data_IF_977303963637
#
_entry.id   IF_977303963637
#
_cell.length_a   1.000
_cell.length_b   1.000
_cell.length_c   1.000
_cell.angle_alpha   90.00
_cell.angle_beta   90.00
_cell.angle_gamma   90.00
#
_symmetry.space_group_name_H-M   'P 1'
#
loop_
_entity.id
_entity.type
_entity.pdbx_description
1 polymer ?
#
# COMPACT_ATOMS: atom_id res chain seq x y z
N UNK A 1 40.41 -12.60 -19.45
CA UNK A 1 39.77 -11.41 -18.62
C UNK A 1 38.48 -11.77 -19.26
N UNK A 2 37.71 -12.05 -18.06
CA UNK A 2 36.08 -12.07 -17.70
C UNK A 2 35.46 -10.87 -17.71
N UNK A 3 35.32 -10.30 -18.63
CA UNK A 3 34.43 -9.22 -18.30
C UNK A 3 33.11 -9.27 -17.66
N UNK A 4 32.56 -9.02 -16.46
CA UNK A 4 31.79 -8.85 -15.90
C UNK A 4 30.54 -8.27 -15.95
N UNK A 5 29.31 -8.12 -16.71
CA UNK A 5 28.36 -7.04 -16.81
C UNK A 5 28.40 -6.39 -15.97
N UNK A 6 28.22 -4.72 -16.39
CA UNK A 6 28.23 -3.99 -15.54
C UNK A 6 26.53 -3.90 -15.35
N UNK A 7 26.05 -3.95 -13.93
CA UNK A 7 24.44 -3.92 -12.91
C UNK A 7 24.50 -2.84 -13.07
N UNK A 8 23.86 -1.71 -14.29
CA UNK A 8 23.33 -1.00 -14.64
C UNK A 8 21.53 -1.25 -14.82
N UNK A 9 21.43 -1.92 -13.42
CA UNK A 9 19.36 -1.36 -13.79
C UNK A 9 19.31 -0.93 -12.41
N UNK A 10 19.50 0.05 -11.71
CA UNK A 10 18.62 0.65 -10.96
C UNK A 10 17.44 1.24 -11.42
N UNK A 11 16.36 0.29 -10.59
CA UNK A 11 15.14 0.18 -11.03
C UNK A 11 14.45 1.49 -10.10
N UNK A 12 15.31 3.07 -10.39
CA UNK A 12 14.43 3.71 -9.50
C UNK A 12 13.07 4.16 -10.04
N UNK A 13 12.17 4.06 -9.11
CA UNK A 13 10.60 4.66 -8.98
C UNK A 13 10.72 5.79 -9.59
N UNK A 14 9.82 6.69 -10.61
CA UNK A 14 9.98 7.44 -11.77
C UNK A 14 9.58 8.13 -10.79
N UNK A 15 10.11 9.93 -10.91
CA UNK A 15 10.05 11.18 -9.75
C UNK A 15 8.78 11.63 -10.86
N UNK A 16 7.81 12.06 -10.00
CA UNK A 16 6.37 12.98 -10.87
C UNK A 16 6.38 14.19 -10.18
N UNK A 17 5.80 14.60 -11.44
CA UNK A 17 5.65 15.82 -10.60
C UNK A 17 4.18 16.70 -10.83
N UNK A 18 3.49 17.38 -9.91
CA UNK A 18 2.41 17.48 -9.37
C UNK A 18 1.78 18.54 -8.48
N UNK A 19 1.06 19.06 -7.92
CA UNK A 19 0.69 19.57 -6.94
C UNK A 19 0.47 19.16 -5.55
N UNK A 20 0.61 19.51 -4.36
CA UNK A 20 -0.06 19.27 -3.30
C UNK A 20 -0.76 19.97 -2.86
N UNK A 21 -2.18 20.02 -2.09
CA UNK A 21 -3.28 20.43 -1.46
C UNK A 21 -3.03 19.37 0.26
N UNK A 22 -4.01 20.13 0.86
CA UNK A 22 -3.89 19.26 2.34
C UNK A 22 -5.56 19.61 2.72
N UNK A 23 -6.10 18.42 3.45
CA UNK A 23 -7.27 18.25 3.90
C UNK A 23 -6.79 17.35 5.60
N UNK A 24 -8.58 17.89 6.32
CA UNK A 24 -8.06 16.76 7.76
C UNK A 24 -8.09 15.75 7.70
N UNK A 25 -6.91 14.95 7.52
CA UNK A 25 -6.97 13.19 7.30
C UNK A 25 -6.94 13.21 8.77
N UNK A 26 -7.56 12.04 9.09
CA UNK A 26 -7.59 11.00 10.04
C UNK A 26 -7.07 9.51 10.20
N UNK A 27 -6.39 9.41 9.52
CA UNK A 27 -5.52 7.88 8.94
C UNK A 27 -6.34 7.18 8.10
N UNK A 28 -7.71 7.32 8.22
CA UNK A 28 -8.74 6.70 7.44
C UNK A 28 -9.03 6.93 5.76
N UNK A 29 -9.79 6.26 4.75
CA UNK A 29 -9.81 6.40 3.98
C UNK A 29 -10.73 5.66 2.51
N UNK A 30 -10.11 5.73 1.51
CA UNK A 30 -10.89 4.61 0.73
C UNK A 30 -10.09 3.55 0.88
N UNK A 31 -8.78 3.75 1.15
CA UNK A 31 -7.86 2.41 1.55
C UNK A 31 -8.35 1.36 2.72
N UNK A 32 -9.62 1.92 3.33
CA UNK A 32 -9.64 1.28 4.41
C UNK A 32 -8.44 0.72 5.71
N UNK A 33 -8.29 1.79 5.96
CA UNK A 33 -7.73 1.51 7.12
C UNK A 33 -8.11 2.38 8.23
N UNK A 34 -8.02 2.04 9.53
CA UNK A 34 -8.62 2.62 10.79
C UNK A 34 -7.79 4.00 10.78
N UNK A 35 -8.45 4.56 11.73
CA UNK A 35 -7.99 6.20 12.24
C UNK A 35 -6.44 6.15 12.89
N UNK A 36 -5.86 6.77 12.28
CA UNK A 36 -4.40 6.89 12.92
C UNK A 36 -3.74 7.76 13.96
N UNK A 37 -4.47 8.36 14.69
CA UNK A 37 -4.75 10.16 15.39
C UNK A 37 -3.26 10.50 15.75
N UNK A 38 -2.45 9.19 16.16
CA UNK A 38 -0.85 9.26 16.29
C UNK A 38 -0.07 9.13 15.04
N UNK A 39 -0.07 9.14 14.04
CA UNK A 39 0.48 9.31 13.26
C UNK A 39 0.35 9.84 11.66
N UNK A 40 0.03 10.73 11.70
CA UNK A 40 -0.82 11.44 10.47
C UNK A 40 -0.03 12.06 9.33
N UNK A 41 0.85 11.30 9.23
CA UNK A 41 2.17 11.34 8.08
C UNK A 41 1.61 10.48 6.76
N UNK A 42 0.33 11.35 6.15
CA UNK A 42 -0.88 10.60 5.59
C UNK A 42 -1.25 11.25 4.35
N UNK A 43 -1.74 10.45 3.20
CA UNK A 43 -2.05 11.71 1.97
C UNK A 43 -3.44 10.34 0.75
N UNK A 44 -4.11 11.22 0.38
CA UNK A 44 -5.25 11.06 -0.83
C UNK A 44 -4.62 11.25 -2.00
N UNK A 45 -4.35 9.82 -2.69
CA UNK A 45 -3.88 9.84 -3.90
C UNK A 45 -4.68 10.52 -5.16
N UNK A 46 -4.71 11.03 -6.19
CA UNK A 46 -5.42 11.16 -7.61
C UNK A 46 -5.94 10.00 -7.82
N UNK A 47 -7.22 10.11 -8.82
CA UNK A 47 -7.62 8.63 -9.39
C UNK A 47 -7.30 7.94 -10.20
N UNK A 48 -5.91 8.57 -10.73
CA UNK A 48 -5.55 8.44 -12.37
C UNK A 48 -4.17 6.70 -11.49
N UNK A 49 -3.37 7.75 -10.43
CA UNK A 49 -2.13 7.23 -9.59
C UNK A 49 -2.62 5.97 -8.56
N UNK A 50 -3.72 6.27 -8.04
CA UNK A 50 -4.71 5.46 -7.54
C UNK A 50 -4.84 4.17 -8.02
N UNK A 51 -4.95 3.88 -8.73
CA UNK A 51 -5.21 2.85 -10.03
C UNK A 51 -5.89 1.80 -9.03
N UNK A 52 -6.98 1.64 -8.77
CA UNK A 52 -8.10 0.34 -8.18
C UNK A 52 -7.35 0.21 -6.78
N UNK A 53 -6.42 1.34 -6.53
CA UNK A 53 -6.09 1.08 -4.65
C UNK A 53 -5.18 0.05 -4.97
N UNK A 54 -4.14 -0.04 -5.79
CA UNK A 54 -2.89 -0.22 -6.27
C UNK A 54 -1.94 0.40 -5.48
N UNK A 55 -2.03 1.46 -5.24
CA UNK A 55 -0.68 2.10 -4.16
C UNK A 55 -1.17 2.43 -3.04
N UNK A 56 -2.67 1.84 -2.43
CA UNK A 56 -3.14 1.74 -0.84
C UNK A 56 -2.23 1.01 -0.11
N UNK A 57 -1.44 1.84 1.12
CA UNK A 57 -0.66 1.25 1.84
C UNK A 57 0.79 1.65 1.28
N UNK A 58 0.99 2.11 -0.06
CA UNK A 58 2.22 2.54 -0.33
C UNK A 58 3.22 3.56 0.60
N UNK A 59 4.15 4.09 0.71
CA UNK A 59 5.10 5.46 0.61
C UNK A 59 5.37 6.25 -0.20
N UNK A 60 5.10 7.64 0.17
CA UNK A 60 5.59 8.40 -1.07
C UNK A 60 6.42 9.48 -0.24
N UNK A 61 7.86 9.84 -0.99
CA UNK A 61 8.35 10.52 -0.59
C UNK A 61 7.93 11.89 -1.49
N UNK A 62 7.34 13.09 -0.95
CA UNK A 62 6.62 14.39 -1.32
C UNK A 62 7.85 15.23 -0.92
N UNK A 63 8.28 16.02 -1.89
CA UNK A 63 8.98 17.28 -1.95
C UNK A 63 8.50 18.57 -2.43
N UNK A 64 8.56 19.30 -1.52
CA UNK A 64 8.44 20.87 -1.99
C UNK A 64 9.35 21.97 -1.33
N UNK A 65 9.20 23.46 -1.50
CA UNK A 65 9.98 24.40 -1.27
C UNK A 65 10.86 24.33 0.02
N UNK A 66 10.24 23.87 1.24
CA UNK A 66 10.95 23.80 2.27
C UNK A 66 11.24 22.52 2.96
N UNK A 67 11.13 21.20 2.54
CA UNK A 67 11.63 20.05 2.55
C UNK A 67 11.31 19.07 2.17
N UNK A 68 11.30 17.94 2.52
CA UNK A 68 10.57 16.06 2.04
C UNK A 68 9.87 15.78 3.69
N UNK A 69 8.88 15.07 3.05
CA UNK A 69 8.46 14.31 4.22
C UNK A 69 7.92 12.71 3.29
N UNK A 70 7.69 11.99 4.10
CA UNK A 70 7.46 10.43 3.66
C UNK A 70 5.54 10.35 4.29
N UNK A 71 5.02 9.99 3.51
CA UNK A 71 3.38 9.63 3.58
C UNK A 71 2.86 8.38 3.05
N UNK A 72 2.22 7.87 3.91
CA UNK A 72 1.37 6.73 3.47
C UNK A 72 0.20 6.82 2.33
N UNK A 73 0.24 6.64 1.98
CA UNK A 73 -1.15 6.51 1.34
C UNK A 73 -2.51 5.56 1.42
N UNK A 74 -3.13 6.50 1.96
CA UNK A 74 -4.40 5.98 2.56
C UNK A 74 -5.95 6.46 2.17
N UNK A 75 -5.96 7.05 0.95
CA UNK A 75 -6.62 7.75 0.67
C UNK A 75 -7.23 7.93 -0.60
N UNK A 76 -7.89 8.08 -1.21
CA UNK A 76 -8.58 8.75 -2.99
C UNK A 76 -8.58 10.43 -2.54
N UNK A 77 -8.08 10.94 -3.70
CA UNK A 77 -8.49 12.53 -3.84
C UNK A 77 -9.17 12.03 -5.84
N UNK A 78 -10.49 11.70 -6.06
CA UNK A 78 -11.22 11.72 -6.86
C UNK A 78 -11.42 12.61 -8.44
N UNK A 79 -11.38 13.84 -7.37
CA UNK A 79 -11.23 15.36 -7.92
C UNK A 79 -9.79 15.55 -8.45
N UNK A 80 -9.19 14.81 -8.05
CA UNK A 80 -7.52 15.92 -8.12
C UNK A 80 -6.62 15.05 -9.48
N UNK A 81 -5.98 16.03 -10.05
CA UNK A 81 -5.89 15.89 -11.55
C UNK A 81 -4.35 14.97 -11.33
N UNK A 82 -3.74 14.07 -12.33
CA UNK A 82 -2.56 13.25 -12.15
C UNK A 82 -1.35 14.28 -11.54
N UNK A 83 -0.62 13.51 -11.10
CA UNK A 83 0.17 14.10 -10.26
C UNK A 83 -0.20 14.62 -9.28
N UNK A 84 -1.30 14.80 -8.63
CA UNK A 84 -1.45 16.06 -7.40
C UNK A 84 -2.28 14.68 -6.20
N UNK A 85 -1.22 14.90 -4.91
CA UNK A 85 -1.46 14.53 -4.11
C UNK A 85 -2.16 15.96 -2.68
N UNK A 86 -3.16 14.88 -2.33
CA UNK A 86 -3.77 16.02 -1.15
C UNK A 86 -3.46 15.18 0.29
N UNK A 87 -2.40 15.85 1.04
CA UNK A 87 -1.58 15.59 1.97
C UNK A 87 -2.33 15.94 2.91
N UNK A 88 -2.14 14.93 4.54
CA UNK A 88 -3.00 15.41 5.98
C UNK A 88 -2.58 17.33 5.69
N UNK A 89 -2.86 17.57 6.93
CA UNK A 89 -2.18 19.00 7.43
C UNK A 89 -1.16 19.07 7.84
N UNK A 90 -1.09 18.21 8.61
CA UNK A 90 0.68 17.78 9.13
C UNK A 90 1.68 17.35 8.01
N UNK A 91 1.36 16.53 7.69
CA UNK A 91 2.46 16.32 6.14
C UNK A 91 2.96 17.34 5.24
N UNK A 92 1.55 18.27 4.98
CA UNK A 92 1.94 19.48 3.82
C UNK A 92 2.41 20.39 4.71
N UNK A 93 2.72 20.70 6.02
CA UNK A 93 3.21 21.44 6.85
C UNK A 93 5.12 21.72 6.94
N UNK A 94 5.65 20.01 6.87
CA UNK A 94 7.00 19.76 6.30
C UNK A 94 7.09 20.01 5.18
N UNK A 95 6.70 20.17 3.94
CA UNK A 95 7.14 20.57 2.39
C UNK A 95 6.58 22.00 2.11
N UNK A 96 5.75 23.13 2.62
CA UNK A 96 5.57 24.15 2.70
C UNK A 96 4.40 25.10 3.36
N UNK A 97 4.39 26.15 3.50
CA UNK A 97 3.92 27.04 4.31
C UNK A 97 2.23 26.69 3.91
N UNK A 98 1.40 26.29 5.56
CA UNK A 98 0.19 25.72 5.22
C UNK A 98 -0.74 27.11 4.54
N UNK A 99 -0.67 28.21 4.99
CA UNK A 99 -1.18 29.33 3.96
C UNK A 99 -1.45 29.24 2.69
N UNK A 100 -0.31 28.73 2.18
CA UNK A 100 -0.33 28.77 0.65
C UNK A 100 -1.66 28.01 -0.13
N UNK A 101 -1.87 26.42 0.87
CA UNK A 101 -2.87 26.06 0.70
C UNK A 101 -3.27 24.89 -0.81
N UNK A 102 -2.23 25.34 -1.95
CA UNK A 102 -1.79 24.40 -2.95
C UNK A 102 0.10 24.76 -3.63
N UNK A 103 0.25 23.69 -3.60
CA UNK A 103 1.81 24.27 -3.86
C UNK A 103 2.37 23.49 -5.13
N UNK A 104 3.74 22.99 -5.80
CA UNK A 104 4.06 22.58 -6.71
C UNK A 104 5.02 21.73 -5.91
N UNK A 105 5.38 20.24 -5.99
CA UNK A 105 5.65 19.64 -5.57
C UNK A 105 6.48 18.18 -6.64
N UNK A 106 7.77 17.34 -6.12
CA UNK A 106 7.81 16.11 -6.85
C UNK A 106 7.43 15.05 -5.87
N UNK A 107 7.05 14.17 -6.21
CA UNK A 107 7.36 12.83 -5.40
C UNK A 107 7.27 11.31 -6.29
N UNK A 108 8.21 10.50 -5.41
CA UNK A 108 8.08 9.57 -5.48
C UNK A 108 7.53 7.76 -5.23
N UNK A 109 7.42 6.93 -5.21
CA UNK A 109 7.29 5.71 -4.55
C UNK A 109 8.43 5.35 -3.41
N UNK A 110 8.47 5.07 -2.09
CA UNK A 110 9.60 4.83 -1.70
C UNK A 110 9.46 3.28 -0.84
N UNK A 111 10.34 2.94 -0.38
CA UNK A 111 10.51 1.83 0.12
C UNK A 111 11.56 2.14 1.72
N UNK A 112 10.59 2.64 2.58
CA UNK A 112 11.41 2.59 3.98
C UNK A 112 11.73 1.59 4.81
N UNK A 113 12.59 1.91 5.48
CA UNK A 113 12.83 0.68 6.93
C UNK A 113 11.68 0.76 7.86
N UNK A 114 10.77 0.03 7.64
CA UNK A 114 9.24 0.10 8.44
C UNK A 114 9.49 -1.37 9.83
N UNK A 115 8.98 -1.35 10.58
CA UNK A 115 8.81 -2.25 11.48
C UNK A 115 8.09 -3.21 11.39
N UNK A 116 8.42 -4.69 12.27
CA UNK A 116 7.66 -5.91 12.42
C UNK A 116 7.56 -6.63 10.76
N UNK A 117 6.92 -7.56 10.26
CA UNK A 117 6.47 -8.48 9.40
C UNK A 117 5.05 -7.46 8.93
N UNK A 118 4.61 -8.32 7.45
CA UNK A 118 3.72 -8.04 6.45
C UNK A 118 1.98 -8.34 7.51
N UNK A 119 1.00 -7.71 7.58
CA UNK A 119 0.09 -8.02 8.38
C UNK A 119 -1.34 -8.53 7.36
N UNK A 120 -1.83 -9.47 7.78
CA UNK A 120 -3.10 -9.83 7.32
C UNK A 120 -4.54 -9.51 7.52
N UNK A 121 -5.17 -8.76 7.39
CA UNK A 121 -6.68 -8.23 7.99
C UNK A 121 -7.43 -9.13 7.10
N UNK A 122 -8.52 -9.78 7.83
CA UNK A 122 -9.67 -10.21 7.42
C UNK A 122 -10.63 -8.77 7.62
N UNK A 123 -11.59 -8.95 6.15
CA UNK A 123 -12.38 -8.02 6.37
C UNK A 123 -13.82 -8.12 7.16
N UNK A 124 -14.59 -7.77 7.95
CA UNK A 124 -16.17 -7.83 8.69
C UNK A 124 -16.59 -8.74 7.90
N UNK A 125 -17.55 -9.94 8.17
CA UNK A 125 -18.61 -10.75 6.87
C UNK A 125 -17.46 -11.30 6.43
N UNK A 126 -16.50 -11.48 6.59
CA UNK A 126 -15.57 -12.79 6.12
C UNK A 126 -16.01 -13.66 6.19
N UNK A 127 -16.14 -15.45 5.53
CA UNK A 127 -16.33 -16.43 6.13
C UNK A 127 -15.57 -17.26 4.88
N UNK A 128 -15.97 -18.70 5.35
CA UNK A 128 -15.07 -20.10 4.71
C UNK A 128 -15.81 -19.75 2.65
N UNK A 129 -17.13 -18.72 2.41
CA UNK A 129 -17.86 -18.70 1.22
C UNK A 129 -17.36 -17.59 0.21
N UNK A 130 -16.77 -15.99 1.26
CA UNK A 130 -16.60 -15.03 0.60
C UNK A 130 -15.54 -14.53 1.48
N UNK A 131 -13.94 -14.52 1.15
CA UNK A 131 -13.44 -14.23 1.82
C UNK A 131 -12.26 -12.94 1.33
N UNK A 132 -12.16 -11.66 2.39
CA UNK A 132 -11.34 -10.24 1.63
C UNK A 132 -10.59 -10.06 2.67
N UNK A 133 -9.59 -10.49 2.34
CA UNK A 133 -8.00 -10.37 2.87
C UNK A 133 -7.34 -8.52 2.13
N UNK A 134 -7.02 -8.17 3.13
CA UNK A 134 -5.90 -6.93 2.89
C UNK A 134 -4.61 -6.80 3.48
N UNK A 135 -3.70 -6.44 2.98
CA UNK A 135 -2.66 -7.29 3.05
C UNK A 135 -2.26 -5.36 3.57
N UNK A 136 -2.13 -5.53 5.30
CA UNK A 136 -1.22 -4.26 5.76
C UNK A 136 0.49 -4.30 5.97
N UNK A 137 0.57 -3.15 6.48
CA UNK A 137 2.58 -3.17 7.32
C UNK A 137 3.35 -3.34 6.32
N UNK A 138 2.72 -3.34 4.61
CA UNK A 138 4.20 -3.65 3.66
C UNK A 138 4.56 -1.87 3.31
N UNK A 139 6.01 -2.47 3.23
CA UNK A 139 6.85 -1.44 2.66
C UNK A 139 6.91 -0.81 1.10
N UNK A 140 6.11 -2.40 0.48
CA UNK A 140 6.70 -1.87 -1.01
C UNK A 140 4.95 -1.94 -1.07
N UNK A 141 4.53 -1.43 -2.60
CA UNK A 141 3.19 -1.77 -3.01
C UNK A 141 3.14 -3.36 -3.38
N UNK A 142 1.99 -3.79 -2.92
CA UNK A 142 1.53 -5.24 -3.08
C UNK A 142 1.02 -5.05 -5.11
N UNK A 143 1.53 -6.02 -5.42
CA UNK A 143 1.25 -6.21 -6.87
C UNK A 143 -0.02 -7.19 -7.13
N UNK A 144 0.61 -8.35 -6.26
CA UNK A 144 -0.78 -9.50 -6.55
C UNK A 144 -0.21 -10.04 -5.22
N UNK A 145 -1.86 -10.82 -4.44
CA UNK A 145 -2.35 -11.76 -3.55
C UNK A 145 -2.73 -12.94 -4.29
N UNK A 146 -2.58 -14.15 -3.90
CA UNK A 146 -2.86 -15.12 -3.81
C UNK A 146 -3.00 -16.12 -2.63
N UNK A 147 -3.92 -17.42 -2.60
CA UNK A 147 -3.75 -18.76 -1.68
C UNK A 147 -3.64 -19.89 -2.38
N UNK A 148 -3.34 -20.28 -1.69
CA UNK A 148 -3.13 -22.04 -2.18
C UNK A 148 -4.42 -22.66 -1.44
N UNK A 149 -4.74 -23.31 -2.44
CA UNK A 149 -6.62 -24.00 -2.51
C UNK A 149 -6.45 -25.66 -2.11
N UNK A 150 -7.12 -26.08 -1.74
CA UNK A 150 -6.81 -27.67 -1.42
C UNK A 150 -6.57 -28.08 -2.38
N UNK A 151 -6.42 -28.11 -3.42
CA UNK A 151 -5.85 -29.19 -4.61
C UNK A 151 -4.31 -28.11 -4.67
N UNK A 152 -3.81 -27.63 -3.68
CA UNK A 152 -2.36 -27.26 -4.07
C UNK A 152 -1.63 -26.69 -5.36
N UNK A 153 -2.80 -25.96 -5.53
CA UNK A 153 -2.78 -24.59 -6.73
C UNK A 153 -3.04 -23.23 -6.35
N UNK A 154 -2.13 -22.63 -6.78
CA UNK A 154 -1.91 -21.09 -6.09
C UNK A 154 -2.91 -20.07 -6.95
N UNK A 155 -4.10 -19.77 -6.39
CA UNK A 155 -5.37 -19.09 -6.99
C UNK A 155 -4.84 -17.54 -6.39
N UNK A 156 -4.87 -16.76 -7.94
CA UNK A 156 -4.50 -14.75 -7.76
C UNK A 156 -6.14 -14.44 -7.46
N UNK A 157 -6.11 -13.73 -6.38
CA UNK A 157 -7.28 -12.96 -6.29
C UNK A 157 -7.44 -11.21 -6.30
N UNK A 158 -8.46 -10.82 -7.25
CA UNK A 158 -8.75 -9.71 -7.49
C UNK A 158 -8.87 -8.87 -6.46
N UNK A 159 -7.96 -7.86 -6.91
CA UNK A 159 -8.03 -6.24 -5.54
C UNK A 159 -9.06 -5.64 -6.04
N UNK A 160 -9.90 -5.00 -5.05
CA UNK A 160 -11.21 -4.25 -5.27
C UNK A 160 -10.59 -2.45 -5.03
N UNK A 161 -11.63 -1.75 -5.63
CA UNK A 161 -11.12 -0.80 -5.01
C UNK A 161 -11.09 0.58 -3.87
N UNK A 162 -11.37 -0.54 -2.53
CA UNK A 162 -11.35 -0.25 -1.27
C UNK A 162 -10.01 -1.01 -0.54
N UNK A 163 -9.32 -1.52 -1.44
CA UNK A 163 -7.96 -2.60 -0.33
C UNK A 163 -8.62 -3.45 -0.26
N UNK A 164 -9.15 -4.14 -0.67
CA UNK A 164 -9.10 -6.07 -0.01
C UNK A 164 -9.41 -6.78 -1.61
N UNK A 165 -8.57 -7.75 -1.34
CA UNK A 165 -8.60 -9.31 -2.03
C UNK A 165 -9.37 -9.63 -1.78
N UNK A 166 -10.44 -10.31 -3.06
CA UNK A 166 -11.98 -10.33 -2.30
C UNK A 166 -12.15 -11.89 -3.49
N UNK A 167 -12.35 -13.14 -2.54
CA UNK A 167 -12.47 -14.29 -3.15
C UNK A 167 -13.82 -14.34 -3.17
N UNK A 168 -14.58 -14.23 -4.06
CA UNK A 168 -15.83 -14.76 -3.72
C UNK A 168 -16.41 -16.35 -4.32
N UNK A 169 -17.34 -16.49 -3.92
CA UNK A 169 -17.97 -18.38 -4.32
C UNK A 169 -17.02 -19.05 -5.20
N UNK A 170 -16.04 -20.15 -4.58
CA UNK A 170 -16.22 -20.87 -3.59
C UNK A 170 -15.46 -20.19 -2.19
N UNK A 171 -15.17 -19.01 -2.09
CA UNK A 171 -14.39 -18.43 -1.06
C UNK A 171 -13.38 -19.31 -1.14
N UNK A 172 -12.02 -18.83 0.47
CA UNK A 172 -11.09 -19.39 0.12
C UNK A 172 -10.91 -20.61 1.12
N UNK A 173 -12.44 -21.48 1.85
CA UNK A 173 -12.40 -22.21 3.17
C UNK A 173 -12.69 -21.88 4.04
N UNK A 174 -12.25 -22.37 5.00
CA UNK A 174 -11.89 -22.48 6.33
C UNK A 174 -10.64 -21.85 7.54
N UNK A 175 -9.89 -22.27 6.46
CA UNK A 175 -8.22 -21.88 7.05
C UNK A 175 -7.89 -23.24 7.27
N UNK A 176 -6.66 -23.27 8.21
CA UNK A 176 -5.56 -21.79 8.43
C UNK A 176 -5.15 -21.93 6.91
N UNK A 177 -5.06 -20.64 6.29
CA UNK A 177 -4.11 -20.38 4.80
C UNK A 177 -3.19 -20.39 4.96
N UNK A 178 -2.53 -20.40 3.27
CA UNK A 178 -1.10 -20.32 2.84
C UNK A 178 -1.54 -19.08 2.17
N UNK A 179 -0.86 -17.85 2.15
CA UNK A 179 -1.25 -16.97 1.04
C UNK A 179 0.36 -16.49 0.67
N UNK A 180 0.30 -15.92 -0.88
CA UNK A 180 1.53 -15.28 -1.09
C UNK A 180 1.74 -14.05 -1.91
N UNK A 181 2.35 -13.27 -1.35
CA UNK A 181 2.25 -11.74 -1.31
C UNK A 181 3.17 -11.09 -2.87
N UNK A 182 3.22 -10.86 -3.36
CA UNK A 182 4.17 -10.88 -4.25
C UNK A 182 4.30 -8.55 -4.47
N UNK A 183 5.21 -8.22 -4.07
CA UNK A 183 4.85 -6.82 -4.83
C UNK A 183 5.82 -6.28 -6.14
N UNK A 184 5.38 -5.03 -6.20
CA UNK A 184 5.97 -4.31 -7.53
C UNK A 184 7.68 -4.79 -7.80
N UNK A 185 8.29 -5.00 -7.18
CA UNK A 185 9.66 -5.17 -7.38
C UNK A 185 9.76 -6.93 -7.82
N UNK A 186 8.66 -7.58 -7.51
CA UNK A 186 9.01 -8.73 -8.05
C UNK A 186 9.46 -10.05 -6.52
N UNK A 187 9.47 -9.42 -5.70
CA UNK A 187 10.00 -9.73 -4.18
C UNK A 187 8.33 -10.35 -3.73
N UNK A 188 8.62 -11.95 -3.37
CA UNK A 188 7.75 -13.03 -3.10
C UNK A 188 7.71 -13.22 -1.46
N UNK A 189 6.97 -12.95 -0.74
CA UNK A 189 6.54 -13.40 0.75
C UNK A 189 5.39 -14.64 -0.04
N UNK A 190 5.54 -16.00 1.32
CA UNK A 190 5.22 -17.06 1.62
C UNK A 190 4.59 -16.75 3.01
N UNK A 191 3.47 -17.33 3.44
CA UNK A 191 2.79 -17.54 4.88
C UNK A 191 2.47 -18.37 4.99
N UNK A 192 2.41 -19.86 5.80
CA UNK A 192 1.29 -20.62 5.88
C UNK A 192 0.93 -20.96 7.17
N UNK A 193 -0.23 -20.98 7.26
CA UNK A 193 -0.72 -21.39 9.14
C UNK A 193 -1.42 -19.94 9.44
N UNK A 194 -1.81 -19.44 8.37
CA UNK A 194 -2.33 -18.14 8.75
C UNK A 194 -3.95 -18.58 9.31
N UNK A 195 -4.72 -17.99 10.54
CA UNK A 195 -5.89 -18.69 10.90
C UNK A 195 -6.62 -17.46 10.44
N UNK A 196 -7.67 -17.77 10.40
CA UNK A 196 -9.19 -17.05 9.90
C UNK A 196 -9.61 -16.42 11.36
N UNK A 197 -9.21 -15.07 11.23
CA UNK A 197 -10.15 -14.08 12.97
C UNK A 197 -10.95 -13.15 12.18
N UNK A 198 -12.07 -13.38 11.66
CA UNK A 198 -12.97 -12.55 11.18
C UNK A 198 -12.97 -10.69 11.90
N UNK A 199 -13.27 -10.20 10.92
CA UNK A 199 -12.63 -8.71 11.79
C UNK A 199 -11.45 -8.41 12.20
N UNK A 200 -10.22 -9.67 11.95
CA UNK A 200 -9.34 -9.85 13.01
C UNK A 200 -7.71 -9.51 12.00
N UNK A 201 -6.73 -9.23 12.21
CA UNK A 201 -5.23 -9.43 12.21
C UNK A 201 -4.72 -10.73 12.44
N UNK A 202 -3.70 -10.74 11.70
CA UNK A 202 -2.36 -11.78 11.59
C UNK A 202 -1.44 -11.63 11.04
N UNK A 203 -0.50 -11.34 11.30
CA UNK A 203 1.04 -11.18 11.40
C UNK A 203 1.31 -12.10 10.73
N UNK A 204 2.25 -11.99 9.33
CA UNK A 204 2.94 -13.12 8.45
C UNK A 204 4.34 -12.89 9.65
N UNK A 205 5.08 -13.64 8.82
CA UNK A 205 6.64 -13.95 9.09
C UNK A 205 7.41 -12.99 9.07
N UNK A 206 7.78 -12.30 7.84
CA UNK A 206 8.34 -11.68 7.35
C UNK A 206 7.80 -10.10 7.17
N UNK A 207 9.01 -9.43 6.56
CA UNK A 207 8.80 -8.27 5.51
C UNK A 207 9.15 -8.08 4.22
N UNK A 208 8.83 -7.35 3.49
CA UNK A 208 9.69 -7.06 1.84
C UNK A 208 10.82 -6.90 2.07
N UNK A 209 11.86 -7.12 0.78
CA UNK A 209 13.25 -6.34 1.30
C UNK A 209 12.94 -5.13 0.80
N UNK A 210 14.35 -4.24 1.12
CA UNK A 210 14.00 -2.59 1.02
C UNK A 210 14.26 -2.60 -0.55
N UNK A 211 13.27 -1.65 -1.32
CA UNK A 211 13.36 -1.43 -2.69
C UNK A 211 14.27 -0.77 -3.49
N UNK A 212 14.43 -0.89 -4.59
CA UNK A 212 15.94 0.11 -5.41
C UNK A 212 15.13 1.51 -5.31
#
# INVERSE_FOLDING_TARGET
MVTVPNKENINTNPVNSGIATYYNATGAGNCSYDPSPDNLMVAAMNAEEYDNSAVCGSYVEVTGALGSVIVRIVDQCPECAAGHLDLSREAFAEIDEIIKGRVPITWQVVSPPIEGPIVYQFKDGSNQWWTAVQVRNHRNPVAKFEYLNDSNQWVEVGRLSYNYFVQTGPGMGVGPYTFRVTDIYGSVLTDSGIQFIENGEVDGANQFPIGP
#
